data_IF_946286747460
#
_entry.id   IF_946286747460
#
_cell.length_a   1.000
_cell.length_b   1.000
_cell.length_c   1.000
_cell.angle_alpha   90.00
_cell.angle_beta   90.00
_cell.angle_gamma   90.00
#
_symmetry.space_group_name_H-M   'P 1'
#
loop_
_entity.id
_entity.type
_entity.pdbx_description
1 polymer ?
#
# COMPACT_ATOMS: atom_id res chain seq x y z
N UNK A 1 -53.30 6.73 -21.67
CA UNK A 1 -52.23 7.59 -21.83
C UNK A 1 -51.32 7.42 -20.15
N UNK A 2 -50.43 6.69 -20.02
CA UNK A 2 -49.54 6.13 -18.71
C UNK A 2 -48.30 6.99 -18.86
N UNK A 3 -47.96 7.92 -17.50
CA UNK A 3 -47.01 8.94 -17.48
C UNK A 3 -45.71 7.71 -17.39
N UNK A 4 -44.72 7.48 -17.97
CA UNK A 4 -43.58 6.93 -17.04
C UNK A 4 -43.12 8.03 -16.24
N UNK A 5 -42.88 7.20 -15.11
CA UNK A 5 -42.12 7.49 -14.10
C UNK A 5 -40.62 6.85 -14.56
N UNK A 6 -40.34 8.42 -14.65
CA UNK A 6 -38.55 8.78 -14.61
C UNK A 6 -38.14 7.85 -13.54
N UNK A 7 -37.58 6.57 -13.59
CA UNK A 7 -36.65 5.68 -12.21
C UNK A 7 -35.44 6.84 -11.66
N UNK A 8 -35.41 7.71 -11.04
CA UNK A 8 -34.40 8.19 -10.01
C UNK A 8 -33.65 6.50 -9.76
N UNK A 9 -32.24 6.39 -10.84
CA UNK A 9 -31.23 5.23 -10.92
C UNK A 9 -30.82 5.96 -10.17
N UNK A 10 -30.90 6.19 -8.37
CA UNK A 10 -29.77 6.45 -7.31
C UNK A 10 -28.67 5.20 -7.39
N UNK A 11 -27.79 5.77 -7.91
CA UNK A 11 -26.00 5.04 -8.12
C UNK A 11 -25.86 4.51 -7.33
N UNK A 12 -25.39 3.48 -6.74
CA UNK A 12 -25.21 2.92 -6.01
C UNK A 12 -23.72 3.30 -5.54
N UNK A 13 -23.13 3.85 -4.74
CA UNK A 13 -22.08 4.67 -4.05
C UNK A 13 -20.80 4.06 -3.23
N UNK A 14 -19.65 3.61 -4.12
CA UNK A 14 -18.38 3.04 -3.46
C UNK A 14 -17.39 3.94 -2.83
N UNK A 15 -16.99 3.93 -1.77
CA UNK A 15 -15.99 4.90 -1.59
C UNK A 15 -14.49 3.92 -1.04
N UNK A 16 -13.69 4.37 -1.96
CA UNK A 16 -12.08 3.80 -2.11
C UNK A 16 -11.33 4.62 -0.83
N UNK A 17 -10.94 3.96 -0.19
CA UNK A 17 -10.16 4.47 1.00
C UNK A 17 -8.56 4.09 1.06
N UNK A 18 -7.07 4.92 0.87
CA UNK A 18 -5.68 5.14 1.44
C UNK A 18 -5.66 5.91 2.09
N UNK A 19 -5.17 5.44 3.54
CA UNK A 19 -5.02 6.24 4.58
C UNK A 19 -3.43 6.55 4.69
N UNK A 20 -2.65 5.61 4.32
CA UNK A 20 -1.13 4.99 4.23
C UNK A 20 -0.29 4.94 3.14
N UNK A 21 0.38 6.11 2.28
CA UNK A 21 1.17 6.00 1.21
C UNK A 21 2.28 5.22 1.53
N UNK A 22 2.95 4.21 0.97
CA UNK A 22 4.24 4.15 0.78
C UNK A 22 4.69 3.79 -0.03
N UNK A 23 4.40 4.89 -1.13
CA UNK A 23 4.60 5.14 -2.70
C UNK A 23 3.89 5.11 -3.17
N UNK A 24 3.57 4.80 -4.72
CA UNK A 24 2.76 5.04 -5.59
C UNK A 24 1.92 3.35 -5.54
N UNK A 25 2.28 2.04 -4.96
CA UNK A 25 2.08 1.00 -5.30
C UNK A 25 0.19 0.87 -4.30
N UNK A 26 -0.73 1.38 -3.53
CA UNK A 26 -1.51 1.38 -2.48
C UNK A 26 -2.81 2.33 -4.52
N UNK A 27 -1.94 3.42 -4.45
CA UNK A 27 -3.00 3.82 -5.49
C UNK A 27 -3.28 3.30 -6.70
N UNK A 28 -1.82 2.63 -7.33
CA UNK A 28 -1.98 1.62 -8.48
C UNK A 28 -2.96 -0.24 -8.42
N UNK A 29 -3.20 0.22 -6.93
CA UNK A 29 -4.03 -1.08 -6.71
C UNK A 29 -5.51 -0.52 -6.63
N UNK A 30 -6.09 0.77 -5.96
CA UNK A 30 -6.78 1.18 -6.30
C UNK A 30 -7.67 1.87 -7.36
N UNK A 31 -6.40 1.72 -8.41
CA UNK A 31 -7.04 1.64 -10.29
C UNK A 31 -7.93 1.18 -10.68
N UNK A 32 -7.44 -0.05 -10.67
CA UNK A 32 -8.24 -0.88 -11.04
C UNK A 32 -9.61 -1.38 -10.98
N UNK A 33 -9.71 -1.49 -9.54
CA UNK A 33 -10.67 -1.32 -9.14
C UNK A 33 -11.80 -0.41 -9.34
N UNK A 34 -11.61 0.87 -9.07
CA UNK A 34 -12.34 1.70 -9.61
C UNK A 34 -12.98 1.70 -10.88
N UNK A 35 -11.76 1.47 -11.96
CA UNK A 35 -12.34 1.06 -13.20
C UNK A 35 -12.96 0.01 -13.20
N UNK A 36 -12.95 -0.91 -12.95
CA UNK A 36 -13.96 -2.25 -12.27
C UNK A 36 -15.28 -1.26 -12.34
N UNK A 37 -15.22 -1.23 -11.18
CA UNK A 37 -16.54 -0.19 -10.55
C UNK A 37 -17.35 0.73 -11.29
N UNK A 38 -16.39 1.39 -12.08
CA UNK A 38 -17.10 2.28 -13.43
C UNK A 38 -17.94 1.39 -14.19
N UNK A 39 -17.01 0.66 -15.04
CA UNK A 39 -17.27 -0.22 -15.84
C UNK A 39 -19.02 -1.29 -15.43
N UNK A 40 -19.03 -1.13 -14.58
CA UNK A 40 -20.01 -1.61 -13.64
C UNK A 40 -21.15 -0.80 -12.89
N UNK A 41 -21.35 0.94 -13.65
CA UNK A 41 -21.87 1.81 -13.42
C UNK A 41 -22.29 2.39 -11.82
N UNK A 42 -20.70 2.11 -11.12
CA UNK A 42 -20.95 2.52 -9.84
C UNK A 42 -21.00 3.95 -9.72
N UNK A 43 -21.21 4.77 -8.71
CA UNK A 43 -20.16 5.63 -8.41
C UNK A 43 -19.14 5.82 -7.46
N UNK A 44 -17.98 6.46 -7.47
CA UNK A 44 -16.75 6.20 -6.86
C UNK A 44 -16.18 6.92 -6.58
N UNK A 45 -16.16 7.32 -5.26
CA UNK A 45 -15.14 8.43 -4.20
C UNK A 45 -13.97 7.61 -4.39
N UNK A 46 -12.84 8.31 -4.11
CA UNK A 46 -11.50 8.25 -4.07
C UNK A 46 -11.07 8.98 -2.79
N UNK A 47 -10.74 8.37 -1.55
CA UNK A 47 -10.30 9.18 -0.83
C UNK A 47 -8.97 8.53 -0.58
N UNK A 48 -7.36 9.65 -0.53
CA UNK A 48 -6.16 9.13 -0.75
C UNK A 48 -5.54 10.17 0.05
N UNK A 49 -4.49 10.57 0.39
CA UNK A 49 -3.64 11.24 0.80
C UNK A 49 -2.37 12.18 0.08
N UNK A 50 -2.96 13.40 -0.25
CA UNK A 50 -2.27 14.37 -1.07
C UNK A 50 -2.84 14.24 -2.04
N UNK A 51 -2.83 15.02 -3.30
CA UNK A 51 -3.06 15.64 -4.55
C UNK A 51 -2.19 14.49 -5.61
N UNK A 52 -1.00 14.07 -5.80
CA UNK A 52 0.25 13.80 -6.38
C UNK A 52 0.06 13.13 -7.11
N UNK A 53 -0.82 12.25 -6.76
CA UNK A 53 -1.34 11.14 -7.85
C UNK A 53 -2.70 11.25 -8.47
N UNK A 54 -3.94 11.90 -8.07
CA UNK A 54 -4.88 12.27 -8.65
C UNK A 54 -4.72 11.70 -10.49
N UNK A 55 -3.40 12.00 -11.11
CA UNK A 55 -3.41 11.86 -12.48
C UNK A 55 -3.57 9.80 -13.15
N UNK A 56 -2.86 9.70 -11.69
CA UNK A 56 -3.25 7.54 -11.83
C UNK A 56 -4.52 7.54 -12.52
N UNK A 57 -5.39 8.01 -12.16
CA UNK A 57 -7.23 7.91 -12.21
C UNK A 57 -7.79 8.48 -13.33
N UNK A 58 -7.18 9.74 -14.11
CA UNK A 58 -7.29 10.43 -15.11
C UNK A 58 -7.35 9.62 -16.16
N UNK A 59 -8.20 10.39 -17.38
CA UNK A 59 -8.02 9.39 -19.25
C UNK A 59 -6.89 10.25 -19.52
N UNK A 60 -5.57 9.54 -19.99
CA UNK A 60 -4.72 9.46 -20.88
C UNK A 60 -4.70 10.39 -21.79
N UNK A 61 -6.28 10.49 -22.70
CA UNK A 61 -6.01 11.65 -23.98
C UNK A 61 -6.88 12.63 -23.35
N UNK A 62 -7.53 12.95 -22.61
CA UNK A 62 -8.01 14.39 -22.47
C UNK A 62 -7.66 14.80 -20.11
N UNK A 63 -6.97 14.13 -19.56
CA UNK A 63 -6.76 14.37 -18.56
C UNK A 63 -7.67 14.44 -17.40
N UNK A 64 -8.61 14.24 -17.89
CA UNK A 64 -9.92 14.57 -17.05
C UNK A 64 -10.20 13.20 -16.22
N UNK A 65 -10.85 13.25 -14.86
CA UNK A 65 -11.57 12.46 -14.44
C UNK A 65 -12.53 11.82 -15.32
N UNK A 66 -12.84 10.00 -15.65
CA UNK A 66 -14.19 9.74 -15.87
C UNK A 66 -15.49 10.36 -15.14
N UNK A 67 -16.35 10.20 -15.54
CA UNK A 67 -17.72 10.74 -15.42
C UNK A 67 -17.72 9.18 -14.32
N UNK A 68 -18.44 9.87 -13.02
CA UNK A 68 -18.66 9.00 -11.86
C UNK A 68 -17.84 8.45 -11.37
N UNK A 69 -16.65 9.33 -11.38
CA UNK A 69 -15.28 9.14 -10.86
C UNK A 69 -14.99 10.82 -9.65
N UNK A 70 -14.37 10.79 -8.48
CA UNK A 70 -14.41 11.72 -7.82
C UNK A 70 -13.02 11.42 -6.93
N UNK A 71 -12.17 12.54 -7.02
CA UNK A 71 -10.87 12.18 -5.80
C UNK A 71 -11.12 13.10 -4.21
N UNK A 72 -11.30 13.07 -3.39
CA UNK A 72 -11.07 14.09 -1.92
C UNK A 72 -9.82 13.69 -1.30
N UNK A 73 -9.21 14.59 -0.72
CA UNK A 73 -8.13 14.23 0.25
C UNK A 73 -8.60 12.80 1.53
N UNK A 74 -7.73 12.48 1.81
CA UNK A 74 -7.89 11.57 3.47
C UNK A 74 -8.00 12.43 4.47
N UNK A 75 -8.03 11.90 5.42
CA UNK A 75 -7.66 12.41 6.51
C UNK A 75 -6.26 11.93 6.92
N UNK A 76 -5.39 12.74 6.74
CA UNK A 76 -3.55 12.90 7.15
C UNK A 76 -3.84 12.21 8.48
N UNK A 77 -2.50 11.18 8.31
CA UNK A 77 -2.03 10.65 10.31
C UNK A 77 -0.58 12.06 10.33
N UNK A 78 -0.84 12.41 11.83
CA UNK A 78 0.11 12.82 12.54
C UNK A 78 1.44 11.50 12.28
N UNK A 79 2.51 11.87 12.31
CA UNK A 79 3.26 10.47 12.00
C UNK A 79 4.77 11.08 12.92
N UNK A 80 5.27 10.50 13.47
CA UNK A 80 6.51 10.76 14.28
C UNK A 80 7.20 10.93 13.31
N UNK A 81 8.56 11.81 13.30
CA UNK A 81 9.72 11.98 12.77
C UNK A 81 10.64 11.62 13.56
N UNK A 82 10.44 11.34 15.04
CA UNK A 82 11.23 11.06 15.50
C UNK A 82 12.47 9.68 15.55
N UNK A 83 14.04 10.05 15.07
CA UNK A 83 14.41 8.92 14.86
C UNK A 83 14.76 7.74 15.85
N UNK A 84 14.47 7.99 17.05
CA UNK A 84 14.70 7.03 18.00
C UNK A 84 13.10 5.94 18.09
N UNK A 85 12.15 6.97 17.70
CA UNK A 85 10.93 5.95 17.21
C UNK A 85 11.11 5.06 15.62
N UNK A 86 11.77 5.39 14.27
CA UNK A 86 11.78 4.98 13.21
C UNK A 86 12.86 3.90 13.21
N UNK A 87 14.36 4.16 14.26
CA UNK A 87 14.74 2.85 14.50
C UNK A 87 14.00 1.62 14.96
N UNK A 88 12.99 1.61 15.86
CA UNK A 88 12.10 0.68 16.38
C UNK A 88 12.38 -1.17 15.20
N UNK A 89 12.74 -1.98 15.98
CA UNK A 89 12.51 -3.04 15.17
C UNK A 89 11.01 -3.40 14.74
N UNK A 90 10.27 -3.83 13.40
CA UNK A 90 9.93 -4.15 13.11
C UNK A 90 9.31 -5.74 12.88
N UNK A 91 9.51 -6.79 13.97
CA UNK A 91 8.87 -8.06 14.18
C UNK A 91 7.60 -8.34 13.64
N UNK A 92 6.58 -7.83 14.21
CA UNK A 92 5.16 -7.86 13.86
C UNK A 92 4.57 -6.20 13.10
N UNK A 93 2.96 -6.75 12.36
CA UNK A 93 2.28 -5.63 11.97
C UNK A 93 2.26 -4.74 12.64
N UNK A 94 2.42 -4.96 14.29
CA UNK A 94 1.70 -4.30 15.14
C UNK A 94 2.39 -3.33 15.41
N UNK A 95 4.19 -3.59 14.97
CA UNK A 95 5.25 -2.31 15.36
C UNK A 95 5.13 -1.29 14.37
N UNK A 96 4.57 -1.74 13.05
CA UNK A 96 4.23 -1.03 11.76
C UNK A 96 2.77 0.28 12.37
N UNK A 97 1.73 -0.47 12.61
CA UNK A 97 1.25 0.34 13.06
C UNK A 97 1.93 1.34 14.11
N UNK A 98 2.36 0.87 15.38
CA UNK A 98 2.93 1.68 16.29
C UNK A 98 4.08 2.92 15.39
N UNK A 99 4.70 2.40 14.16
CA UNK A 99 5.26 3.63 13.62
C UNK A 99 4.46 4.31 13.13
N UNK A 100 3.26 3.89 12.55
CA UNK A 100 2.07 4.98 12.13
C UNK A 100 1.21 5.89 12.81
N UNK A 101 1.68 5.55 14.24
CA UNK A 101 0.80 6.70 15.01
C UNK A 101 0.24 6.28 15.74
N UNK A 102 -0.21 5.12 15.62
CA UNK A 102 -1.18 4.63 16.61
C UNK A 102 -1.26 3.99 18.00
N UNK A 103 -0.03 4.96 18.40
CA UNK A 103 -0.02 4.36 19.64
C UNK A 103 -0.42 6.34 20.59
N UNK A 104 -1.02 6.95 19.18
CA UNK A 104 -1.19 8.38 20.32
C UNK A 104 -3.11 8.11 20.05
N UNK A 105 -3.10 7.26 21.24
CA UNK A 105 -5.07 7.41 21.04
C UNK A 105 -5.82 8.66 20.82
N UNK A 106 -5.46 9.78 21.13
CA UNK A 106 -5.68 10.85 20.73
C UNK A 106 -6.14 11.85 19.52
N UNK A 107 -4.83 11.00 18.76
CA UNK A 107 -4.46 11.31 17.41
C UNK A 107 -5.57 10.22 16.64
N UNK A 108 -5.37 9.10 16.91
CA UNK A 108 -6.30 8.21 15.95
C UNK A 108 -7.36 8.42 16.45
N UNK A 109 -8.18 9.11 17.86
CA UNK A 109 -9.42 9.27 17.58
C UNK A 109 -10.02 10.50 16.85
N UNK A 110 -9.03 11.92 16.62
CA UNK A 110 -9.51 12.84 15.81
C UNK A 110 -9.51 12.60 14.26
N UNK A 111 -8.55 11.43 14.22
CA UNK A 111 -8.92 11.03 12.45
C UNK A 111 -9.68 9.72 12.57
N UNK A 112 -10.70 9.23 13.51
CA UNK A 112 -11.90 8.33 13.38
C UNK A 112 -12.95 9.15 13.09
N UNK A 113 -13.03 10.02 13.59
CA UNK A 113 -14.23 11.29 13.44
C UNK A 113 -13.57 12.04 12.35
N UNK A 114 -12.63 12.59 11.91
CA UNK A 114 -12.67 12.89 10.60
C UNK A 114 -12.99 12.07 9.53
N UNK A 115 -12.85 10.79 9.79
CA UNK A 115 -13.11 9.56 8.53
C UNK A 115 -14.79 9.61 8.47
N UNK A 116 -15.19 9.64 10.26
CA UNK A 116 -17.07 9.64 10.21
C UNK A 116 -17.82 10.41 9.55
N UNK A 117 -17.06 11.45 9.95
CA UNK A 117 -17.49 12.68 8.74
C UNK A 117 -17.71 13.26 7.25
N UNK A 118 -16.43 12.27 7.11
CA UNK A 118 -16.68 12.13 5.57
C UNK A 118 -16.98 10.82 4.68
N UNK A 119 -17.22 10.09 5.88
CA UNK A 119 -18.28 8.44 4.95
C UNK A 119 -20.09 9.23 5.47
N UNK A 120 -19.38 10.18 6.71
CA UNK A 120 -21.52 10.30 6.95
C UNK A 120 -21.74 11.35 5.98
N UNK A 121 -20.82 12.23 5.12
CA UNK A 121 -20.90 12.98 4.06
C UNK A 121 -21.00 12.44 2.60
N UNK A 122 -20.45 11.29 2.36
CA UNK A 122 -20.54 10.43 1.44
C UNK A 122 -21.68 9.83 0.75
N UNK A 123 -21.72 8.69 2.20
CA UNK A 123 -22.77 8.32 2.37
C UNK A 123 -23.04 7.32 1.40
N UNK A 124 -21.88 6.06 1.28
CA UNK A 124 -21.46 4.57 0.52
C UNK A 124 -22.15 3.99 1.24
N UNK A 125 -22.90 3.50 -0.18
CA UNK A 125 -23.19 1.62 -0.07
C UNK A 125 -22.02 0.38 0.65
N UNK A 126 -21.03 0.59 0.10
CA UNK A 126 -19.64 -0.28 0.43
C UNK A 126 -18.84 0.77 0.43
N UNK A 127 -17.59 0.26 1.60
CA UNK A 127 -15.96 0.92 1.55
C UNK A 127 -15.18 -0.03 1.30
N UNK A 128 -14.35 0.35 0.41
CA UNK A 128 -12.88 -0.70 -0.16
C UNK A 128 -11.89 -0.11 0.48
N UNK A 129 -11.17 -0.37 1.22
CA UNK A 129 -9.86 -0.02 2.09
C UNK A 129 -8.51 -0.93 1.57
N UNK A 130 -7.63 0.33 1.84
CA UNK A 130 -6.40 -0.13 1.00
C UNK A 130 -5.56 0.07 2.61
N UNK A 131 -4.47 -0.07 3.02
CA UNK A 131 -4.12 0.11 4.32
C UNK A 131 -4.48 1.63 4.99
N UNK A 132 -6.22 1.71 5.57
CA UNK A 132 -6.85 2.18 5.96
C UNK A 132 -7.72 2.19 7.30
N UNK A 133 -6.98 1.73 8.31
CA UNK A 133 -6.92 1.10 9.34
C UNK A 133 -7.91 2.30 10.34
N UNK A 134 -8.38 3.41 10.26
CA UNK A 134 -8.98 4.34 11.14
C UNK A 134 -9.89 4.30 10.27
N UNK A 135 -10.47 4.67 9.22
CA UNK A 135 -11.18 4.24 7.90
C UNK A 135 -11.88 3.07 8.49
N UNK A 136 -11.47 1.72 9.21
CA UNK A 136 -11.85 0.69 9.17
C UNK A 136 -12.69 0.79 10.48
N UNK A 137 -11.82 1.48 11.61
CA UNK A 137 -12.63 1.80 13.24
C UNK A 137 -13.88 2.76 12.45
N UNK A 138 -13.79 3.66 11.70
CA UNK A 138 -15.08 4.69 11.56
C UNK A 138 -16.06 4.03 10.95
N UNK A 139 -16.14 3.02 10.22
CA UNK A 139 -16.73 2.61 9.42
C UNK A 139 -17.63 1.27 10.21
N UNK A 140 -16.91 0.60 10.98
CA UNK A 140 -17.47 -0.27 12.21
C UNK A 140 -18.60 -0.37 12.33
N UNK A 141 -19.74 -1.35 12.21
CA UNK A 141 -20.76 -1.64 12.26
C UNK A 141 -21.88 -0.91 11.74
N UNK A 142 -21.06 0.05 10.69
CA UNK A 142 -21.84 1.01 10.06
C UNK A 142 -22.09 1.14 8.69
N UNK A 143 -20.75 0.52 8.00
CA UNK A 143 -21.09 0.80 6.39
C UNK A 143 -20.52 -0.77 6.36
N UNK A 144 -20.72 -1.64 5.28
CA UNK A 144 -20.07 -2.82 4.89
C UNK A 144 -18.49 -2.19 4.24
N UNK A 145 -17.27 -2.96 4.95
CA UNK A 145 -15.85 -2.46 4.63
C UNK A 145 -15.49 -4.04 3.90
N UNK A 146 -15.39 -3.67 2.75
CA UNK A 146 -14.11 -4.45 2.10
C UNK A 146 -12.64 -4.17 2.12
N UNK A 147 -11.45 -4.84 2.70
CA UNK A 147 -9.93 -4.85 2.26
C UNK A 147 -9.69 -5.34 1.76
N UNK A 148 -8.93 -5.15 0.82
CA UNK A 148 -8.10 -5.41 0.19
C UNK A 148 -6.30 -4.87 -0.04
N UNK A 149 -5.39 -5.84 -0.04
CA UNK A 149 -4.09 -5.57 0.51
C UNK A 149 -2.94 -6.68 -0.02
N UNK A 150 -1.97 -6.16 0.27
CA UNK A 150 -0.92 -6.92 -0.14
C UNK A 150 -0.61 -8.31 1.31
N UNK A 151 0.24 -9.57 0.79
CA UNK A 151 0.42 -10.52 2.33
C UNK A 151 0.70 -9.83 3.53
N UNK A 152 2.09 -8.57 3.59
CA UNK A 152 2.34 -7.86 4.41
C UNK A 152 1.28 -7.38 4.95
N UNK A 153 0.67 -6.46 4.19
CA UNK A 153 -0.59 -5.55 4.98
C UNK A 153 -1.74 -6.41 5.58
N UNK A 154 -1.85 -7.88 5.52
CA UNK A 154 -3.10 -8.12 6.01
C UNK A 154 -2.48 -9.43 6.95
N UNK A 155 -2.29 -9.38 7.99
CA UNK A 155 -1.77 -10.31 9.24
C UNK A 155 -3.23 -11.52 9.20
N UNK A 156 -2.40 -13.22 9.56
CA UNK A 156 -3.69 -13.58 10.04
C UNK A 156 -4.77 -13.22 10.93
N UNK A 157 -6.02 -13.53 10.41
CA UNK A 157 -6.99 -13.44 11.80
C UNK A 157 -7.12 -14.48 13.21
N UNK A 158 -7.89 -14.03 13.99
CA UNK A 158 -8.08 -14.57 14.98
C UNK A 158 -7.41 -15.03 16.14
N UNK A 159 -6.19 -14.40 16.13
CA UNK A 159 -5.18 -14.41 17.17
C UNK A 159 -4.21 -13.19 17.78
N UNK A 160 -3.40 -12.63 18.33
CA UNK A 160 -2.24 -11.50 18.19
C UNK A 160 -1.32 -11.89 17.16
N UNK A 161 -1.00 -10.91 16.19
CA UNK A 161 -0.11 -10.44 15.21
C UNK A 161 1.01 -11.95 15.27
N UNK A 162 1.42 -12.33 14.01
CA UNK A 162 2.23 -13.66 13.98
C UNK A 162 3.55 -12.44 13.40
N UNK A 163 4.46 -13.16 13.01
CA UNK A 163 6.26 -12.61 12.86
C UNK A 163 5.84 -12.12 11.16
N UNK A 164 6.22 -10.77 11.20
CA UNK A 164 6.38 -10.67 10.03
C UNK A 164 7.40 -11.32 9.16
N UNK A 165 8.12 -11.22 9.68
CA UNK A 165 9.99 -11.76 9.17
C UNK A 165 9.58 -13.39 9.27
N UNK A 166 9.54 -13.52 8.33
CA UNK A 166 9.53 -15.19 7.77
C UNK A 166 10.21 -16.22 8.45
N UNK A 167 11.41 -15.74 8.86
CA UNK A 167 12.89 -16.68 9.73
C UNK A 167 12.54 -16.55 11.04
N UNK A 168 11.88 -15.99 11.45
CA UNK A 168 10.94 -15.56 12.87
C UNK A 168 10.21 -16.93 13.27
N UNK A 169 10.31 -17.36 14.08
CA UNK A 169 9.45 -18.70 14.98
C UNK A 169 8.03 -17.96 15.86
N UNK A 170 8.68 -16.68 16.56
CA UNK A 170 7.99 -16.47 17.40
C UNK A 170 8.13 -14.63 17.40
N UNK A 171 7.24 -13.73 17.93
CA UNK A 171 7.22 -12.52 18.18
C UNK A 171 7.59 -11.95 19.23
N UNK A 172 9.04 -11.45 19.10
CA UNK A 172 9.54 -11.18 20.48
C UNK A 172 8.67 -10.16 21.65
N UNK A 173 8.82 -10.00 23.08
CA UNK A 173 8.37 -9.97 24.16
C UNK A 173 8.16 -8.33 23.97
N UNK A 174 9.05 -7.47 23.58
CA UNK A 174 8.93 -5.97 23.34
C UNK A 174 8.12 -6.04 22.32
N UNK A 175 7.95 -6.33 21.44
CA UNK A 175 6.77 -6.31 19.98
C UNK A 175 5.19 -6.96 20.20
N UNK A 176 5.20 -7.85 21.39
CA UNK A 176 3.97 -8.48 21.40
C UNK A 176 3.47 -7.25 22.98
N UNK A 177 4.11 -7.19 23.65
CA UNK A 177 3.64 -6.29 24.83
C UNK A 177 3.16 -4.83 23.86
N UNK A 178 3.73 -4.30 23.22
CA UNK A 178 3.56 -2.84 22.03
C UNK A 178 1.84 -3.52 21.80
N UNK A 179 2.06 -4.64 21.11
CA UNK A 179 0.69 -4.67 20.55
C UNK A 179 -0.78 -4.93 21.23
N UNK A 180 -0.17 -5.53 23.01
CA UNK A 180 -1.27 -5.25 24.13
C UNK A 180 -1.64 -3.97 24.26
N UNK A 181 -0.31 -3.11 24.23
CA UNK A 181 -0.61 -1.65 24.56
C UNK A 181 -1.48 -0.71 23.49
N UNK A 182 -1.01 -1.43 22.06
CA UNK A 182 -1.90 -0.64 20.83
C UNK A 182 -3.22 -0.97 21.27
N UNK A 183 -3.52 -2.08 21.24
CA UNK A 183 -4.68 -2.81 21.37
C UNK A 183 -5.50 -1.91 22.41
N UNK A 184 -4.88 -1.78 23.70
CA UNK A 184 -5.49 -1.47 24.80
C UNK A 184 -6.44 0.19 24.23
N UNK A 185 -5.09 0.84 23.64
CA UNK A 185 -5.36 2.44 23.09
C UNK A 185 -6.24 2.31 22.23
N UNK A 186 -6.32 1.62 21.16
CA UNK A 186 -7.69 1.81 20.25
C UNK A 186 -9.05 1.29 20.97
N UNK A 187 -8.76 0.12 21.92
CA UNK A 187 -10.56 0.07 22.22
C UNK A 187 -10.91 0.90 23.15
N UNK A 188 -9.69 1.76 23.83
CA UNK A 188 -10.34 3.13 24.61
C UNK A 188 -10.89 4.02 23.58
N UNK A 189 -10.55 4.31 22.51
CA UNK A 189 -10.74 4.70 21.63
C UNK A 189 -12.08 4.82 20.87
N UNK A 190 -12.23 3.13 20.91
CA UNK A 190 -13.30 2.84 20.18
C UNK A 190 -14.84 2.94 21.29
N UNK A 191 -14.47 2.56 22.31
CA UNK A 191 -15.04 3.04 23.51
C UNK A 191 -15.58 4.48 23.98
N UNK A 192 -15.02 5.43 23.67
CA UNK A 192 -15.39 7.11 23.98
C UNK A 192 -16.43 7.13 22.48
N UNK A 193 -16.48 6.43 21.01
CA UNK A 193 -17.32 6.52 20.20
C UNK A 193 -18.38 5.82 20.11
N UNK A 194 -18.47 4.85 21.22
CA UNK A 194 -19.24 3.98 21.42
C UNK A 194 -19.67 2.65 20.46
N UNK A 195 -18.26 2.27 20.34
CA UNK A 195 -18.44 1.21 19.25
C UNK A 195 -17.10 -0.14 20.06
N UNK A 196 -18.27 -1.22 19.51
CA UNK A 196 -17.41 -2.50 20.40
C UNK A 196 -15.82 -2.58 19.99
N UNK A 197 -15.42 -3.28 20.83
CA UNK A 197 -13.91 -3.59 20.98
C UNK A 197 -13.68 -4.32 20.26
N UNK A 198 -12.14 -4.50 19.62
CA UNK A 198 -11.38 -5.03 18.98
C UNK A 198 -11.36 -6.40 20.16
N UNK A 199 -11.37 -7.71 19.66
CA UNK A 199 -11.07 -8.71 20.17
C UNK A 199 -8.81 -9.24 19.91
N UNK A 200 -9.04 -8.52 18.97
CA UNK A 200 -7.36 -8.72 17.91
C UNK A 200 -7.12 -7.40 17.68
N UNK A 201 -5.34 -6.98 18.02
CA UNK A 201 -5.36 -5.72 16.72
C UNK A 201 -5.13 -5.82 15.69
N UNK A 202 -5.15 -6.92 14.77
CA UNK A 202 -5.52 -7.26 13.49
C UNK A 202 -6.84 -6.75 12.99
N UNK A 203 -8.07 -6.87 13.88
CA UNK A 203 -9.36 -6.50 13.44
C UNK A 203 -9.43 -5.13 12.72
N UNK A 204 -8.16 -4.26 12.94
CA UNK A 204 -8.08 -2.65 12.26
C UNK A 204 -7.84 -2.95 11.44
N UNK A 205 -7.14 -3.90 10.63
CA UNK A 205 -6.96 -3.53 9.46
C UNK A 205 -7.54 -4.98 8.79
N UNK A 206 -8.78 -5.19 8.76
CA UNK A 206 -9.16 -6.25 8.07
C UNK A 206 -10.84 -5.81 7.86
N UNK A 207 -11.29 -6.27 6.96
CA UNK A 207 -12.69 -5.62 6.70
C UNK A 207 -13.71 -7.01 6.86
N UNK A 208 -15.00 -6.27 6.74
CA UNK A 208 -16.39 -7.76 6.46
C UNK A 208 -15.79 -8.72 5.64
N UNK A 209 -15.22 -8.65 4.46
CA UNK A 209 -14.58 -9.16 3.87
C UNK A 209 -12.98 -8.93 3.73
N UNK A 210 -12.18 -9.72 3.53
CA UNK A 210 -10.96 -9.22 3.30
C UNK A 210 -10.40 -10.12 2.33
N UNK A 211 -9.70 -9.46 0.82
CA UNK A 211 -8.90 -10.10 -0.31
C UNK A 211 -7.14 -9.37 0.40
N UNK A 212 -6.52 -11.06 0.31
CA UNK A 212 -5.16 -10.88 0.23
C UNK A 212 -4.47 -10.71 -1.31
N UNK A 213 -3.87 -9.59 -1.61
CA UNK A 213 -3.58 -9.82 -3.04
C UNK A 213 -1.95 -10.16 -3.16
N UNK A 214 -1.40 -11.57 -3.35
CA UNK A 214 0.02 -11.51 -3.26
C UNK A 214 0.24 -13.19 -3.31
N UNK A 215 1.46 -13.54 -3.68
CA UNK A 215 1.94 -14.50 -4.57
C UNK A 215 2.30 -15.40 -2.96
N UNK A 216 2.40 -16.59 -3.29
CA UNK A 216 2.80 -17.63 -2.28
C UNK A 216 4.35 -17.17 -1.87
N UNK A 217 5.47 -16.63 -2.43
CA UNK A 217 6.55 -16.82 -1.97
C UNK A 217 6.64 -15.07 -1.18
N UNK A 218 5.79 -13.95 -1.43
CA UNK A 218 5.94 -12.82 -1.46
C UNK A 218 5.09 -12.21 0.02
N UNK A 219 4.35 -13.62 0.58
CA UNK A 219 3.70 -13.57 1.04
C UNK A 219 4.19 -13.87 2.67
N UNK A 220 4.96 -12.90 3.70
CA UNK A 220 5.13 -13.22 5.44
C UNK A 220 4.87 -14.12 5.93
N UNK A 221 3.36 -13.94 5.41
CA UNK A 221 2.36 -14.67 6.54
C UNK A 221 1.85 -16.30 5.83
N UNK A 222 2.54 -16.26 4.59
CA UNK A 222 2.38 -17.98 3.65
C UNK A 222 2.45 -18.98 5.23
N UNK A 223 2.92 -19.14 5.34
CA UNK A 223 3.20 -20.81 6.43
C UNK A 223 2.04 -20.74 7.83
N UNK A 224 1.67 -19.40 8.16
CA UNK A 224 0.65 -18.59 9.57
C UNK A 224 -0.98 -18.96 8.30
N UNK A 225 -0.78 -18.45 7.09
CA UNK A 225 -2.02 -17.98 6.71
C UNK A 225 -2.90 -19.30 6.06
N UNK A 226 -4.32 -19.07 6.43
CA UNK A 226 -5.15 -20.29 6.08
C UNK A 226 -6.05 -19.80 4.96
N UNK A 227 -6.31 -17.77 4.86
CA UNK A 227 -7.10 -17.13 3.86
C UNK A 227 -6.61 -17.79 2.52
N UNK A 228 -7.32 -17.87 1.57
CA UNK A 228 -7.63 -18.06 0.43
C UNK A 228 -6.48 -16.84 -0.09
N UNK A 229 -5.58 -16.73 -0.76
CA UNK A 229 -4.81 -15.60 -1.74
C UNK A 229 -5.11 -15.22 -3.06
N UNK A 230 -5.24 -14.13 -3.86
CA UNK A 230 -5.41 -13.70 -5.06
C UNK A 230 -4.33 -13.19 -5.55
N UNK A 231 -4.21 -13.92 -6.78
CA UNK A 231 -2.60 -13.01 -7.25
C UNK A 231 -2.87 -11.89 -7.80
N UNK A 232 -1.86 -11.16 -7.33
CA UNK A 232 -1.88 -9.42 -7.35
C UNK A 232 -2.47 -9.02 -8.91
N UNK A 233 -3.06 -8.51 -8.97
CA UNK A 233 -3.86 -7.77 -10.47
C UNK A 233 -3.02 -6.84 -10.24
N UNK A 234 -2.37 -5.52 -10.20
CA UNK A 234 -1.90 -4.67 -9.83
C UNK A 234 -0.32 -4.58 -10.35
N UNK A 235 -0.27 -5.70 -10.95
CA UNK A 235 1.54 -6.07 -11.72
C UNK A 235 0.68 -5.24 -13.07
N UNK A 236 2.23 -5.73 -13.22
CA UNK A 236 3.14 -5.10 -14.87
C UNK A 236 2.48 -6.79 -14.96
N UNK A 237 1.77 -6.13 -16.57
CA UNK A 237 1.44 -7.33 -17.48
C UNK A 237 2.61 -7.70 -18.54
N UNK A 238 2.52 -8.89 -19.57
CA UNK A 238 3.13 -9.24 -20.51
C UNK A 238 4.70 -8.73 -20.51
N UNK A 239 5.31 -9.29 -19.01
CA UNK A 239 6.55 -9.75 -18.76
C UNK A 239 6.85 -10.99 -18.92
N UNK A 240 7.96 -10.62 -20.17
CA UNK A 240 8.84 -11.76 -20.73
C UNK A 240 9.89 -11.89 -20.29
N UNK A 241 9.68 -12.93 -19.18
CA UNK A 241 11.11 -14.06 -18.09
C UNK A 241 12.46 -14.46 -19.47
N UNK A 242 13.28 -13.75 -19.47
CA UNK A 242 14.44 -14.10 -19.83
C UNK A 242 15.45 -15.66 -19.08
N UNK A 243 15.37 -16.28 -19.67
CA UNK A 243 15.96 -17.80 -19.23
C UNK A 243 17.71 -16.97 -18.85
N UNK A 244 18.55 -17.57 -17.74
CA UNK A 244 19.61 -17.15 -17.20
C UNK A 244 20.57 -17.00 -18.43
N UNK A 245 20.68 -17.99 -18.85
CA UNK A 245 21.46 -17.63 -20.19
C UNK A 245 21.25 -16.97 -21.41
N UNK A 246 20.23 -15.86 -21.54
CA UNK A 246 19.70 -14.90 -22.32
C UNK A 246 19.75 -13.79 -21.69
N UNK A 247 20.50 -13.63 -20.60
CA UNK A 247 20.04 -12.35 -20.28
C UNK A 247 21.67 -11.61 -20.56
N UNK A 248 21.52 -10.35 -20.26
CA UNK A 248 22.55 -9.57 -20.75
C UNK A 248 23.70 -9.61 -19.90
N UNK A 249 24.78 -10.28 -20.03
CA UNK A 249 26.16 -10.52 -19.21
C UNK A 249 26.68 -8.98 -18.80
N UNK A 250 26.86 -8.40 -17.43
CA UNK A 250 27.64 -7.07 -17.13
C UNK A 250 26.48 -6.09 -16.99
N UNK A 251 24.84 -6.66 -17.11
CA UNK A 251 24.12 -5.66 -16.80
C UNK A 251 23.32 -5.58 -15.44
N UNK A 252 23.26 -4.57 -14.58
CA UNK A 252 22.80 -4.39 -13.32
C UNK A 252 21.14 -3.48 -14.18
N UNK A 253 20.01 -3.64 -12.65
CA UNK A 253 18.98 -2.63 -12.53
C UNK A 253 19.36 -2.45 -10.83
N UNK A 254 18.79 -1.78 -10.93
CA UNK A 254 18.82 -0.85 -8.95
C UNK A 254 17.78 -0.14 -9.28
N UNK A 255 16.65 -0.36 -8.23
CA UNK A 255 15.69 0.32 -7.91
C UNK A 255 15.70 0.40 -6.48
N UNK A 256 15.76 1.81 -5.91
CA UNK A 256 15.86 2.60 -4.30
C UNK A 256 15.05 3.46 -4.04
N UNK A 257 14.24 3.81 -3.12
CA UNK A 257 14.01 5.35 -2.75
C UNK A 257 15.34 6.42 -2.99
N UNK A 258 15.34 7.65 -2.75
CA UNK A 258 16.23 8.54 -2.80
C UNK A 258 16.60 8.78 -0.85
N UNK A 259 15.93 8.64 -0.42
CA UNK A 259 16.14 8.34 1.06
C UNK A 259 16.73 7.33 1.93
N UNK A 260 16.95 5.87 0.69
CA UNK A 260 17.50 4.89 1.41
C UNK A 260 18.72 5.19 2.10
N UNK A 261 18.77 3.82 3.82
CA UNK A 261 20.02 4.33 4.30
C UNK A 261 21.18 3.98 3.79
N UNK A 262 21.51 3.40 2.61
CA UNK A 262 22.44 2.80 2.24
C UNK A 262 22.56 3.51 0.70
N UNK A 263 22.01 3.56 0.30
CA UNK A 263 22.38 4.34 -1.21
C UNK A 263 23.60 4.78 -1.38
N UNK A 264 23.91 5.54 -0.87
CA UNK A 264 25.66 6.15 -0.67
C UNK A 264 26.42 4.93 -0.94
N UNK A 265 26.22 3.92 -0.12
CA UNK A 265 27.19 2.52 0.01
C UNK A 265 26.70 2.12 -1.68
N UNK A 266 25.62 1.58 -2.08
CA UNK A 266 24.89 0.33 -3.19
C UNK A 266 25.92 0.73 -4.39
N UNK A 267 25.52 2.91 -4.42
CA UNK A 267 26.08 3.27 -5.43
C UNK A 267 27.70 2.75 -5.15
N UNK A 268 28.10 3.24 -4.56
CA UNK A 268 29.67 3.11 -4.41
C UNK A 268 29.57 1.68 -5.34
N UNK A 269 29.36 0.42 -4.21
CA UNK A 269 29.53 -0.91 -4.38
C UNK A 269 28.99 -0.90 -5.89
N UNK A 270 28.32 -0.54 -6.58
CA UNK A 270 27.92 -0.60 -8.39
C UNK A 270 29.02 -0.20 -9.13
N UNK A 271 29.45 1.23 -8.70
CA UNK A 271 30.56 2.40 -8.92
C UNK A 271 31.73 1.11 -9.26
N UNK A 272 31.95 0.12 -8.25
CA UNK A 272 33.55 -0.72 -8.08
C UNK A 272 33.28 -1.62 -9.08
N UNK A 273 32.17 -1.94 -9.57
CA UNK A 273 31.91 -2.60 -10.14
C UNK A 273 32.37 -2.62 -12.00
N UNK A 274 32.24 -3.52 -12.82
CA UNK A 274 32.49 -3.21 -14.17
C UNK A 274 31.25 -3.31 -14.79
N UNK A 275 30.07 -3.53 -14.23
CA UNK A 275 28.86 -3.59 -15.13
C UNK A 275 28.21 -2.35 -15.09
N UNK A 276 27.26 -2.35 -16.59
CA UNK A 276 26.38 -1.68 -16.80
C UNK A 276 25.37 -1.37 -15.85
N UNK A 277 24.93 -0.46 -15.26
CA UNK A 277 23.64 -0.42 -14.23
C UNK A 277 22.66 0.84 -15.01
N UNK A 278 21.51 -0.01 -15.08
CA UNK A 278 20.04 0.98 -15.54
C UNK A 278 20.09 1.33 -13.77
N UNK A 279 19.73 2.20 -13.01
CA UNK A 279 19.56 2.94 -11.43
C UNK A 279 18.44 3.22 -11.65
N UNK A 280 16.78 3.20 -11.24
CA UNK A 280 16.08 4.05 -10.44
C UNK A 280 16.14 4.44 -9.13
N UNK A 281 16.22 5.84 -8.81
CA UNK A 281 15.96 6.32 -7.68
C UNK A 281 14.74 7.21 -7.76
N UNK A 282 13.87 7.10 -6.43
CA UNK A 282 12.57 7.22 -6.43
C UNK A 282 12.37 8.77 -5.68
N UNK A 283 12.37 9.78 -6.35
CA UNK A 283 12.15 10.77 -5.83
C UNK A 283 13.52 12.06 -6.06
N UNK A 284 14.56 11.35 -6.88
CA UNK A 284 15.76 11.92 -7.02
C UNK A 284 15.31 13.20 -7.76
N UNK A 285 16.03 14.28 -7.88
CA UNK A 285 16.13 15.56 -8.82
C UNK A 285 16.66 15.14 -10.26
N UNK A 286 16.23 15.75 -11.54
CA UNK A 286 16.92 15.54 -12.38
C UNK A 286 18.76 16.08 -13.21
N UNK A 287 19.23 17.28 -11.81
CA UNK A 287 20.42 17.45 -11.64
C UNK A 287 21.45 16.39 -11.06
N UNK A 288 20.22 16.38 -9.98
CA UNK A 288 20.98 15.21 -9.12
C UNK A 288 21.60 13.52 -9.26
N UNK A 289 20.29 13.14 -10.70
CA UNK A 289 20.63 11.98 -11.56
C UNK A 289 21.30 12.57 -12.40
N UNK A 290 21.99 13.24 -13.13
CA UNK A 290 22.86 13.45 -14.02
C UNK A 290 23.92 13.92 -13.60
N UNK A 291 24.45 13.90 -12.23
CA UNK A 291 25.69 14.52 -11.43
C UNK A 291 26.40 13.02 -11.07
N UNK A 292 25.59 12.05 -10.57
CA UNK A 292 25.55 10.80 -9.94
C UNK A 292 25.88 9.80 -11.10
N UNK A 293 25.36 10.23 -12.45
CA UNK A 293 25.38 9.33 -13.62
C UNK A 293 27.00 9.04 -14.15
N UNK A 294 27.21 8.04 -14.66
CA UNK A 294 28.77 7.49 -15.36
C UNK A 294 28.37 7.06 -16.54
N UNK A 295 29.51 6.88 -17.39
CA UNK A 295 29.23 6.45 -18.67
C UNK A 295 28.78 4.57 -18.87
N UNK A 296 29.04 3.99 -17.59
CA UNK A 296 28.64 2.86 -16.60
C UNK A 296 26.98 2.82 -16.32
N UNK A 297 27.06 3.82 -15.26
CA UNK A 297 26.09 4.13 -14.94
C UNK A 297 24.76 4.95 -15.15
N UNK A 298 23.62 4.66 -15.70
CA UNK A 298 22.52 5.73 -15.94
C UNK A 298 21.35 6.06 -14.93
N UNK A 299 21.51 7.04 -14.03
CA UNK A 299 20.37 7.55 -13.05
C UNK A 299 19.68 8.17 -13.64
N UNK A 300 18.15 7.65 -13.22
CA UNK A 300 16.83 8.59 -13.79
C UNK A 300 16.05 8.26 -12.27
N UNK A 301 15.18 9.21 -12.37
CA UNK A 301 13.77 9.21 -11.27
C UNK A 301 12.50 8.74 -12.02
N UNK A 302 12.73 8.09 -13.96
CA UNK A 302 11.60 7.31 -14.22
C UNK A 302 11.18 6.15 -13.19
N UNK A 303 10.10 5.70 -13.48
CA UNK A 303 9.83 4.33 -13.27
C UNK A 303 10.56 2.88 -14.28
N UNK A 304 10.67 2.21 -13.35
CA UNK A 304 11.05 0.71 -14.14
C UNK A 304 10.58 -0.19 -15.26
N UNK A 305 11.44 -0.17 -16.17
CA UNK A 305 11.08 -0.66 -17.63
C UNK A 305 11.01 -2.04 -17.07
N UNK A 306 9.83 -2.79 -17.12
CA UNK A 306 9.41 -3.91 -16.58
C UNK A 306 9.42 -5.08 -17.92
N UNK A 307 9.47 -4.42 -19.03
CA UNK A 307 9.30 -5.41 -20.31
C UNK A 307 10.57 -5.35 -20.89
N UNK A 308 11.99 -4.21 -21.10
CA UNK A 308 12.95 -4.19 -21.52
C UNK A 308 14.19 -4.48 -20.91
N UNK A 309 14.75 -3.34 -19.68
CA UNK A 309 15.41 -3.78 -19.15
C UNK A 309 15.50 -4.45 -18.12
N UNK A 310 14.61 -4.80 -16.93
CA UNK A 310 14.10 -5.40 -16.12
C UNK A 310 14.56 -7.27 -16.15
N UNK A 311 13.85 -7.61 -17.14
CA UNK A 311 14.21 -9.07 -17.49
C UNK A 311 15.29 -9.34 -18.26
N UNK A 312 16.31 -8.44 -18.72
CA UNK A 312 17.87 -8.11 -19.50
C UNK A 312 18.69 -8.87 -18.76
N UNK A 313 18.15 -8.13 -17.40
CA UNK A 313 18.99 -7.84 -16.28
C UNK A 313 19.81 -8.84 -15.79
N UNK A 314 21.31 -9.25 -15.75
CA UNK A 314 21.64 -10.25 -15.03
C UNK A 314 21.35 -10.57 -13.66
N UNK A 315 21.41 -9.18 -13.13
CA UNK A 315 20.92 -8.74 -11.50
C UNK A 315 20.25 -7.40 -11.04
N UNK A 316 19.11 -7.81 -10.18
CA UNK A 316 18.09 -6.54 -9.80
C UNK A 316 18.47 -6.42 -8.17
N UNK A 317 18.62 -5.18 -7.77
CA UNK A 317 19.05 -4.90 -6.59
C UNK A 317 17.81 -3.42 -6.61
N UNK A 318 17.47 -4.15 -5.41
CA UNK A 318 15.90 -3.50 -5.01
C UNK A 318 15.27 -3.31 -3.52
N UNK A 319 15.02 -2.04 -3.01
CA UNK A 319 13.98 -2.27 -1.82
C UNK A 319 13.14 -3.18 -1.34
N UNK A 320 12.83 -3.99 -1.69
CA UNK A 320 12.17 -5.27 -1.69
C UNK A 320 10.51 -4.66 -1.98
N UNK A 321 9.72 -4.09 -2.43
CA UNK A 321 8.22 -3.99 -2.89
C UNK A 321 8.27 -5.07 -3.84
N UNK A 322 6.77 -5.83 -3.10
CA UNK A 322 6.31 -7.22 -3.90
C UNK A 322 6.07 -6.94 -5.24
N UNK A 323 5.75 -5.38 -6.25
CA UNK A 323 6.00 -5.90 -7.81
C UNK A 323 7.35 -5.82 -8.61
N UNK A 324 8.10 -5.24 -7.89
CA UNK A 324 9.45 -5.72 -8.01
C UNK A 324 10.32 -6.85 -8.26
N UNK A 325 9.90 -7.62 -6.77
CA UNK A 325 10.80 -9.09 -6.19
C UNK A 325 9.76 -9.83 -7.27
N UNK A 326 8.43 -9.95 -7.62
CA UNK A 326 7.51 -10.42 -8.03
C UNK A 326 8.14 -10.85 -9.72
N UNK A 327 8.82 -9.73 -10.30
CA UNK A 327 9.17 -9.14 -11.49
C UNK A 327 10.40 -9.56 -11.36
N UNK A 328 11.21 -9.56 -10.50
CA UNK A 328 12.84 -10.00 -11.12
C UNK A 328 12.91 -11.49 -10.89
N UNK A 329 11.91 -12.39 -10.46
CA UNK A 329 11.83 -13.76 -10.82
C UNK A 329 11.65 -14.47 -11.97
#
# INVERSE_FOLDING_TARGET
MSKGKKKSTDRRRILLGCEFLAGRSHIERLEPIATALRAAEFDTVIAIPGTDHEAIFANTESGELPSGLSIIKAPEPVISSDPAIRGLPTDSFADVLYLLGHAYGEEVGRRVDAWTQLVSKIKPDVVIGDLAPSLRLATRGKVPMIVVGRGYSIPPPDRPMVPIRPWRQEVPEASAAREQELLSTINRVLTERDLEPLSYLVDMVRGDATYVCSTHFADPYRDHRTTTRLAPFDMPEDIVSRGVGAREPDTLVAYLPDGHPQLDSILAAIKATDHDCEMRIVGISPENAQAMSTDKIRITGDPIDFHGSLPAAQAVIHHGGQSISIASL
#
